data_IF_982968252714
#
_entry.id   IF_982968252714
#
_cell.length_a   1.000
_cell.length_b   1.000
_cell.length_c   1.000
_cell.angle_alpha   90.00
_cell.angle_beta   90.00
_cell.angle_gamma   90.00
#
_symmetry.space_group_name_H-M   'P 1'
#
loop_
_entity.id
_entity.type
_entity.pdbx_description
1 polymer ?
#
# COMPACT_ATOMS: atom_id res chain seq x y z
N UNK A 1 -30.82 40.85 -13.86
CA UNK A 1 -30.47 39.30 -14.04
C UNK A 1 -29.83 38.98 -14.94
N UNK A 2 -28.84 39.66 -16.05
CA UNK A 2 -27.54 39.52 -16.92
C UNK A 2 -26.75 39.12 -16.00
N UNK A 3 -25.89 40.45 -15.12
CA UNK A 3 -24.95 40.61 -14.69
C UNK A 3 -24.97 39.18 -13.51
N UNK A 4 -25.82 38.91 -12.74
CA UNK A 4 -26.05 37.99 -11.80
C UNK A 4 -25.91 36.82 -12.48
N UNK A 5 -26.52 36.32 -13.24
CA UNK A 5 -26.21 34.91 -13.97
C UNK A 5 -24.64 34.87 -14.32
N UNK A 6 -24.02 36.32 -14.87
CA UNK A 6 -22.27 36.19 -15.27
C UNK A 6 -21.55 35.45 -14.00
N UNK A 7 -22.50 36.55 -13.10
CA UNK A 7 -21.09 36.16 -11.56
C UNK A 7 -21.66 34.79 -10.97
N UNK A 8 -22.59 34.15 -10.88
CA UNK A 8 -23.00 32.53 -10.64
C UNK A 8 -22.21 31.82 -11.52
N UNK A 9 -22.34 31.88 -12.98
CA UNK A 9 -21.43 31.24 -13.62
C UNK A 9 -19.68 30.67 -13.19
N UNK A 10 -19.22 32.10 -13.10
CA UNK A 10 -17.94 32.36 -12.42
C UNK A 10 -17.89 32.04 -11.04
N UNK A 11 -18.81 31.51 -10.38
CA UNK A 11 -18.42 31.05 -8.87
C UNK A 11 -18.96 29.98 -9.29
N UNK A 12 -19.47 29.07 -9.87
CA UNK A 12 -19.51 27.69 -10.63
C UNK A 12 -17.75 27.25 -10.85
N UNK A 13 -17.71 27.94 -11.65
CA UNK A 13 -16.40 27.48 -12.37
C UNK A 13 -14.98 27.18 -11.26
N UNK A 14 -15.26 28.34 -10.49
CA UNK A 14 -14.02 28.41 -9.17
C UNK A 14 -14.53 27.00 -8.28
N UNK A 15 -15.39 26.59 -7.76
CA UNK A 15 -15.86 25.56 -7.13
C UNK A 15 -15.36 23.99 -8.09
N UNK A 16 -15.17 24.33 -9.77
CA UNK A 16 -14.96 22.67 -10.03
C UNK A 16 -13.49 22.65 -10.34
N UNK A 17 -12.48 23.80 -10.20
CA UNK A 17 -11.15 23.67 -9.82
C UNK A 17 -10.41 23.19 -8.67
N UNK A 18 -11.22 22.82 -7.96
CA UNK A 18 -10.98 22.36 -6.72
C UNK A 18 -10.92 20.44 -6.47
N UNK A 19 -11.53 19.95 -7.43
CA UNK A 19 -11.28 18.67 -7.68
C UNK A 19 -10.40 18.06 -8.66
N UNK A 20 -9.49 18.57 -8.54
CA UNK A 20 -7.95 18.25 -9.31
C UNK A 20 -7.52 17.07 -8.28
N UNK A 21 -7.13 15.68 -8.97
CA UNK A 21 -6.38 15.19 -7.79
C UNK A 21 -5.23 15.92 -7.69
N UNK A 22 -4.53 15.41 -6.53
CA UNK A 22 -3.30 16.09 -6.31
C UNK A 22 -2.01 15.07 -6.25
N UNK A 23 -1.76 15.18 -7.19
CA UNK A 23 -0.40 14.39 -7.78
C UNK A 23 0.71 14.51 -6.83
N UNK A 24 1.00 13.53 -6.18
CA UNK A 24 2.37 13.37 -5.73
C UNK A 24 3.79 13.65 -6.58
N UNK A 25 4.35 14.84 -6.19
CA UNK A 25 5.50 15.04 -7.49
C UNK A 25 6.19 13.68 -6.83
N UNK A 26 6.61 12.82 -5.86
CA UNK A 26 7.32 11.65 -5.90
C UNK A 26 6.49 10.72 -5.46
N UNK A 27 6.77 9.13 -5.96
CA UNK A 27 6.01 8.01 -5.44
C UNK A 27 6.42 7.31 -5.58
N UNK A 28 6.43 6.31 -4.86
CA UNK A 28 7.25 5.07 -4.11
C UNK A 28 5.97 3.65 -4.76
N UNK A 29 6.61 2.82 -5.31
CA UNK A 29 6.02 1.84 -6.04
C UNK A 29 6.47 0.88 -5.73
N UNK A 30 5.91 -0.09 -5.12
CA UNK A 30 6.70 -1.32 -3.74
C UNK A 30 5.37 -2.02 -5.01
N UNK A 31 6.10 -3.06 -5.79
CA UNK A 31 5.37 -4.00 -6.20
C UNK A 31 5.95 -5.91 -6.14
N UNK A 32 5.03 -6.86 -5.52
CA UNK A 32 5.90 -8.17 -5.55
C UNK A 32 6.50 -8.30 -6.84
N UNK A 33 7.06 -9.89 -7.17
CA UNK A 33 7.51 -10.61 -8.07
C UNK A 33 6.06 -11.12 -8.64
N UNK A 34 5.42 -11.91 -7.93
CA UNK A 34 3.75 -12.41 -8.88
C UNK A 34 3.28 -11.64 -9.35
N UNK A 35 2.51 -11.97 -10.39
CA UNK A 35 1.83 -11.53 -11.27
C UNK A 35 0.45 -11.39 -10.84
N UNK A 36 -0.52 -11.80 -10.15
CA UNK A 36 -1.40 -12.17 -9.51
C UNK A 36 -1.53 -11.53 -7.77
N UNK A 37 -0.05 -11.25 -7.29
CA UNK A 37 0.09 -11.13 -5.80
C UNK A 37 0.23 -12.57 -4.98
N UNK A 38 -0.35 -13.41 -5.50
CA UNK A 38 -0.21 -14.65 -4.32
C UNK A 38 0.90 -15.77 -4.43
N UNK A 39 0.57 -16.61 -3.46
CA UNK A 39 2.14 -17.25 -3.29
C UNK A 39 2.27 -18.64 -2.33
N UNK A 40 2.17 -19.52 -2.63
CA UNK A 40 2.32 -21.16 -1.59
C UNK A 40 3.19 -20.54 -0.80
N UNK A 41 2.94 -21.97 0.53
CA UNK A 41 3.62 -21.62 1.74
C UNK A 41 5.45 -21.94 0.74
N UNK A 42 5.99 -21.62 2.10
CA UNK A 42 7.54 -21.48 1.82
C UNK A 42 8.13 -21.09 0.56
N UNK A 43 7.69 -20.73 -0.40
CA UNK A 43 7.72 -19.76 -1.62
C UNK A 43 8.22 -18.27 -1.04
N UNK A 44 9.27 -17.84 -2.03
CA UNK A 44 10.04 -16.78 -1.52
C UNK A 44 9.48 -15.18 -2.40
N UNK A 45 9.52 -14.29 -1.44
CA UNK A 45 8.82 -13.37 -2.54
C UNK A 45 9.41 -12.36 -2.01
N UNK A 46 10.27 -11.22 -3.59
CA UNK A 46 10.84 -10.22 -3.57
C UNK A 46 9.57 -9.13 -3.64
N UNK A 47 10.26 -7.98 -3.29
CA UNK A 47 9.66 -6.68 -3.54
C UNK A 47 10.12 -5.99 -4.43
N UNK A 48 9.93 -5.27 -5.45
CA UNK A 48 10.21 -4.22 -6.08
C UNK A 48 9.69 -2.88 -5.57
N UNK A 49 10.94 -2.18 -6.11
CA UNK A 49 10.51 -0.67 -5.07
C UNK A 49 11.26 0.10 -6.62
N UNK A 50 10.30 1.14 -6.93
CA UNK A 50 10.52 1.94 -7.45
C UNK A 50 10.30 3.72 -6.90
N UNK A 51 11.33 4.71 -6.74
CA UNK A 51 10.77 5.70 -6.46
C UNK A 51 11.08 6.79 -7.83
N UNK A 52 9.93 7.66 -8.17
CA UNK A 52 10.15 8.13 -9.34
C UNK A 52 9.49 10.02 -8.71
N UNK A 53 10.50 10.43 -9.27
CA UNK A 53 10.06 12.10 -9.75
C UNK A 53 9.34 12.54 -10.63
N UNK A 54 8.01 12.83 -10.64
CA UNK A 54 7.58 13.09 -11.95
C UNK A 54 7.50 12.00 -13.16
N UNK A 55 7.51 11.06 -12.89
CA UNK A 55 7.79 9.60 -13.76
C UNK A 55 8.92 9.58 -14.29
N UNK A 56 10.17 10.14 -13.84
CA UNK A 56 11.61 10.17 -13.99
C UNK A 56 11.87 9.31 -12.72
N UNK A 57 13.05 8.05 -12.94
CA UNK A 57 13.52 7.91 -11.54
C UNK A 57 14.25 8.30 -11.02
N UNK A 58 14.35 8.07 -9.57
CA UNK A 58 14.72 9.71 -8.93
C UNK A 58 16.12 8.45 -8.14
N UNK A 59 17.56 9.30 -8.15
CA UNK A 59 18.57 8.73 -7.85
C UNK A 59 19.13 8.72 -6.52
N UNK A 60 19.76 7.84 -5.88
CA UNK A 60 20.14 8.26 -4.35
C UNK A 60 19.22 8.52 -3.32
N UNK A 61 17.73 8.13 -3.55
CA UNK A 61 17.25 8.42 -2.82
C UNK A 61 17.27 7.42 -1.24
N UNK A 62 17.42 7.77 -0.15
CA UNK A 62 17.25 7.21 0.85
C UNK A 62 15.86 6.31 1.43
N UNK A 63 15.64 5.48 1.68
CA UNK A 63 14.82 4.59 2.40
C UNK A 63 14.97 4.23 3.89
N UNK A 64 13.70 3.77 4.16
CA UNK A 64 13.30 3.36 5.35
C UNK A 64 12.33 2.16 4.86
N UNK A 65 12.13 0.76 5.00
CA UNK A 65 11.54 -0.14 5.25
C UNK A 65 11.06 -0.92 6.47
N UNK A 66 9.97 -1.66 6.50
CA UNK A 66 9.36 -2.48 7.40
C UNK A 66 8.66 -3.69 6.24
N UNK A 67 8.99 -4.85 6.92
CA UNK A 67 8.41 -6.18 6.81
C UNK A 67 7.48 -6.74 7.76
N UNK A 68 6.17 -6.29 7.40
CA UNK A 68 5.24 -7.25 8.65
C UNK A 68 4.75 -8.47 7.95
N UNK A 69 3.63 -9.38 9.29
CA UNK A 69 2.67 -9.75 8.58
C UNK A 69 1.18 -9.25 9.02
N UNK A 70 0.07 -9.41 8.23
CA UNK A 70 -0.78 -8.37 8.27
C UNK A 70 -1.45 -8.04 9.19
N UNK A 71 -1.37 -7.18 10.27
CA UNK A 71 -1.94 -6.34 11.40
C UNK A 71 -1.44 -6.77 12.64
N UNK A 72 0.07 -7.37 12.33
CA UNK A 72 0.99 -7.74 13.04
C UNK A 72 2.26 -6.52 13.02
N UNK A 73 3.13 -6.51 14.32
CA UNK A 73 4.27 -5.54 14.40
C UNK A 73 4.99 -6.06 13.27
N UNK A 74 6.00 -5.10 12.55
CA UNK A 74 7.58 -5.49 11.61
C UNK A 74 8.01 -6.53 12.02
N UNK A 75 8.69 -7.60 11.55
CA UNK A 75 9.39 -8.40 11.86
C UNK A 75 10.78 -8.69 11.76
N UNK A 76 10.86 -7.34 10.58
CA UNK A 76 12.17 -7.10 9.74
C UNK A 76 11.99 -5.02 9.67
N UNK A 77 13.06 -4.56 10.01
CA UNK A 77 12.83 -3.33 9.83
C UNK A 77 14.14 -2.75 9.04
N UNK A 78 14.86 -1.67 7.88
CA UNK A 78 16.07 -1.23 7.97
C UNK A 78 16.10 -0.09 6.90
N UNK A 79 17.11 0.19 6.99
CA UNK A 79 17.47 1.12 5.57
C UNK A 79 17.91 0.99 4.04
N UNK A 80 18.16 1.47 3.03
CA UNK A 80 18.57 1.58 1.78
C UNK A 80 18.69 2.82 1.13
N UNK A 81 20.04 2.38 -0.12
CA UNK A 81 19.74 3.82 -0.72
C UNK A 81 19.54 3.16 -2.35
N UNK A 82 18.53 3.72 -2.70
CA UNK A 82 18.45 3.31 -4.01
C UNK A 82 19.10 3.98 -4.97
N UNK A 83 20.14 3.65 -5.89
CA UNK A 83 21.07 4.43 -7.01
C UNK A 83 20.51 4.58 -7.78
N UNK A 84 19.70 3.83 -8.63
CA UNK A 84 19.21 4.44 -9.85
C UNK A 84 17.86 4.46 -9.64
N UNK A 85 17.12 4.70 -8.68
CA UNK A 85 15.65 4.74 -8.66
C UNK A 85 14.97 3.71 -8.61
N UNK A 86 15.63 2.45 -8.50
CA UNK A 86 15.27 0.97 -8.51
C UNK A 86 15.74 -0.06 -7.33
N UNK A 87 15.14 -0.58 -6.39
CA UNK A 87 15.74 -2.00 -5.70
C UNK A 87 15.08 -2.93 -5.49
N UNK A 88 15.51 -4.25 -5.33
CA UNK A 88 14.96 -5.17 -4.93
C UNK A 88 14.76 -5.45 -3.64
N UNK A 89 14.29 -5.83 -2.69
CA UNK A 89 14.19 -6.32 -1.40
C UNK A 89 13.44 -7.91 -1.34
N UNK A 90 14.66 -8.49 -0.85
CA UNK A 90 14.10 -9.64 -0.36
C UNK A 90 13.38 -9.90 1.10
N UNK A 91 12.24 -10.58 1.09
CA UNK A 91 11.19 -11.00 1.88
C UNK A 91 11.00 -11.65 2.66
N UNK A 92 11.35 -12.69 2.06
CA UNK A 92 11.45 -13.88 2.95
C UNK A 92 10.38 -14.54 2.22
N UNK A 93 9.53 -15.63 3.05
CA UNK A 93 8.19 -16.43 3.28
C UNK A 93 7.58 -16.74 4.26
N UNK A 94 6.28 -17.20 4.14
CA UNK A 94 5.28 -17.37 5.21
C UNK A 94 5.63 -18.57 5.65
N UNK A 95 4.99 -19.75 6.47
CA UNK A 95 4.90 -20.73 7.10
C UNK A 95 2.80 -20.96 7.14
N UNK A 96 2.64 -20.26 7.13
CA UNK A 96 0.61 -20.60 7.67
C UNK A 96 0.33 -19.18 6.17
N UNK A 97 -1.01 -19.34 6.36
CA UNK A 97 -2.25 -18.90 5.38
C UNK A 97 -1.79 -17.76 5.54
N UNK A 98 -1.59 -16.32 5.05
CA UNK A 98 -1.75 -15.24 5.74
C UNK A 98 -0.99 -13.82 4.55
N UNK A 99 -1.14 -12.79 5.06
CA UNK A 99 -0.67 -12.10 3.92
C UNK A 99 1.17 -11.28 4.70
N UNK A 100 1.99 -10.83 3.66
CA UNK A 100 3.29 -10.51 4.41
C UNK A 100 2.92 -9.01 3.24
N UNK A 101 3.11 -7.75 3.97
CA UNK A 101 3.00 -6.35 3.80
C UNK A 101 4.71 -5.90 3.79
N UNK A 102 4.80 -5.17 2.80
CA UNK A 102 6.46 -4.22 3.06
C UNK A 102 5.89 -2.71 2.79
N UNK A 103 6.00 -2.31 3.68
CA UNK A 103 5.76 -0.65 3.43
C UNK A 103 7.39 -0.03 3.24
N UNK A 104 7.10 0.71 2.84
CA UNK A 104 8.61 1.68 2.04
C UNK A 104 8.37 3.26 2.15
N UNK A 105 9.21 3.70 2.72
CA UNK A 105 9.11 5.57 3.44
C UNK A 105 10.75 6.03 2.52
N UNK A 106 10.56 6.58 1.34
CA UNK A 106 11.67 7.68 0.54
C UNK A 106 11.54 8.87 1.54
N UNK A 107 12.87 9.55 1.79
CA UNK A 107 12.97 10.65 2.19
C UNK A 107 13.43 11.30 1.39
N UNK A 108 12.99 12.98 0.75
CA UNK A 108 13.63 13.57 -0.67
C UNK A 108 12.82 14.63 0.14
N UNK A 109 13.77 15.68 -0.12
CA UNK A 109 13.93 16.82 0.25
C UNK A 109 12.85 17.60 2.03
N UNK A 110 13.03 16.75 3.48
CA UNK A 110 13.09 16.99 3.93
C UNK A 110 11.31 16.38 4.65
N UNK A 111 10.68 16.03 3.33
CA UNK A 111 9.69 14.99 3.30
C UNK A 111 9.70 13.42 3.12
N UNK A 112 8.59 12.50 3.66
CA UNK A 112 8.52 11.38 3.23
C UNK A 112 7.45 10.63 2.53
N UNK A 113 7.77 10.08 1.51
CA UNK A 113 6.54 9.45 0.78
C UNK A 113 6.41 7.80 0.96
N UNK A 114 5.20 7.69 0.87
CA UNK A 114 4.72 6.18 1.42
C UNK A 114 4.85 5.49 -0.17
N UNK A 115 5.10 4.04 0.14
CA UNK A 115 4.76 3.31 -0.81
C UNK A 115 4.67 1.82 0.01
N UNK A 116 3.75 0.93 -0.56
CA UNK A 116 3.08 -0.19 0.03
C UNK A 116 2.67 -1.46 -1.21
N UNK A 117 2.87 -2.43 -0.81
CA UNK A 117 2.71 -3.75 -1.40
C UNK A 117 1.77 -4.41 -0.16
N UNK A 118 1.21 -5.88 -0.93
CA UNK A 118 1.14 -6.84 0.02
C UNK A 118 1.44 -8.01 -0.84
N UNK A 119 1.69 -9.02 -0.14
CA UNK A 119 1.82 -10.94 -0.81
C UNK A 119 1.11 -11.69 -0.14
N UNK A 120 -0.04 -12.32 -0.75
CA UNK A 120 -1.19 -13.30 -0.22
C UNK A 120 -0.35 -14.54 -0.30
N UNK A 121 0.04 -15.65 1.00
CA UNK A 121 0.53 -16.88 0.83
C UNK A 121 -0.96 -17.43 1.00
N UNK A 122 -1.50 -18.27 -0.04
CA UNK A 122 -2.60 -19.12 0.24
C UNK A 122 -3.82 -18.45 0.55
N UNK A 123 -4.13 -17.55 -0.12
CA UNK A 123 -4.90 -16.39 1.17
C UNK A 123 -6.66 -17.33 1.01
N UNK A 124 -6.50 -18.11 0.61
CA UNK A 124 -8.16 -18.75 0.56
C UNK A 124 -7.88 -19.81 1.41
N UNK A 125 -6.89 -20.33 1.98
CA UNK A 125 -6.83 -21.37 3.13
C UNK A 125 -6.88 -20.77 4.81
N UNK A 126 -7.04 -19.50 4.82
CA UNK A 126 -7.23 -18.43 6.01
C UNK A 126 -8.23 -19.14 7.18
N UNK A 127 -8.24 -19.39 7.90
CA UNK A 127 -9.53 -20.09 8.72
C UNK A 127 -9.90 -19.30 9.44
N UNK A 128 -11.41 -18.97 9.65
CA UNK A 128 -11.77 -18.14 10.80
C UNK A 128 -11.10 -18.32 12.85
N UNK A 129 -10.19 -17.57 12.93
CA UNK A 129 -9.98 -17.70 14.34
C UNK A 129 -10.89 -17.19 15.43
N UNK A 130 -12.34 -16.63 14.94
CA UNK A 130 -13.52 -16.24 16.08
C UNK A 130 -14.27 -17.95 16.57
N UNK A 131 -14.17 -18.35 17.70
CA UNK A 131 -15.09 -19.35 17.96
C UNK A 131 -16.73 -19.18 18.48
N UNK A 132 -17.05 -19.48 17.76
CA UNK A 132 -19.23 -19.46 17.49
C UNK A 132 -19.51 -19.61 19.47
N UNK A 133 -20.02 -18.42 19.48
CA UNK A 133 -20.85 -18.43 20.97
C UNK A 133 -21.91 -19.77 21.26
N UNK A 134 -22.00 -19.88 21.97
CA UNK A 134 -22.98 -20.74 21.94
C UNK A 134 -24.49 -20.83 22.38
N UNK A 135 -24.56 -19.17 22.11
CA UNK A 135 -25.92 -18.83 22.15
C UNK A 135 -26.27 -18.13 20.71
N UNK A 136 -25.60 -18.41 19.77
CA UNK A 136 -25.37 -17.69 18.75
C UNK A 136 -26.79 -18.10 17.55
N UNK A 137 -27.01 -19.72 17.79
CA UNK A 137 -28.06 -20.33 17.50
C UNK A 137 -29.78 -19.88 18.31
N UNK A 138 -29.24 -19.94 19.08
CA UNK A 138 -30.21 -19.78 20.06
C UNK A 138 -31.08 -17.97 19.84
N UNK A 139 -30.41 -17.52 19.83
CA UNK A 139 -30.99 -15.74 19.24
C UNK A 139 -31.47 -16.00 17.79
N UNK A 140 -31.03 -16.51 17.07
CA UNK A 140 -31.80 -16.98 15.81
C UNK A 140 -32.98 -17.72 15.31
N UNK A 141 -32.84 -18.70 16.53
CA UNK A 141 -33.92 -19.82 15.98
C UNK A 141 -34.92 -19.31 17.64
N UNK A 142 -35.04 -18.48 18.06
CA UNK A 142 -36.12 -18.18 19.04
C UNK A 142 -37.35 -17.47 18.53
N UNK A 143 -37.45 -16.97 17.46
CA UNK A 143 -38.35 -16.03 17.02
C UNK A 143 -39.73 -16.62 16.63
#
# INVERSE_FOLDING_TARGET
MRQTLVLLCFIFHTFLSVAQLTEQLVMVHVSPDSRDWTYAIGENVSFGIEVTKNRIPLENVTLRYELSYDMMPPFKEGTATVKEGKMQLQAGTMKEPGFLRCLVYASYNGKEYEGRATAGFEPEKIEPVAVMPDDFMKFWTGG
#
